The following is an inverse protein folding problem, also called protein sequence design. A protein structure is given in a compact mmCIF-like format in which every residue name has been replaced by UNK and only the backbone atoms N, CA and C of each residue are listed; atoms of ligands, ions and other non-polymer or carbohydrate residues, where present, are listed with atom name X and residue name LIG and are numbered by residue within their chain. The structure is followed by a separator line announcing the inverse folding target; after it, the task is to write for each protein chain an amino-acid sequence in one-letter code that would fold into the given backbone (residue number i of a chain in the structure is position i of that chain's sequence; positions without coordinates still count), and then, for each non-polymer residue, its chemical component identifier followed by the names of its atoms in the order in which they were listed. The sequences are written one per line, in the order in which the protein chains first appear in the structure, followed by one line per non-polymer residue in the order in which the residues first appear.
data_IF_974402835766
#
_entry.id   IF_974402835766
#
_cell.length_a   1.000
_cell.length_b   1.000
_cell.length_c   1.000
_cell.angle_alpha   90.00
_cell.angle_beta   90.00
_cell.angle_gamma   90.00
#
_symmetry.space_group_name_H-M   'P 1'
#
loop_
_entity.id
_entity.type
_entity.pdbx_description
1 polymer ?
#
# COMPACT_ATOMS: atom_id res chain seq x y z
N UNK A 1 14.24 54.85 33.85
CA UNK A 1 12.57 54.40 33.94
C UNK A 1 12.59 53.65 33.04
N UNK A 2 12.38 52.98 33.86
CA UNK A 2 11.69 51.46 33.00
C UNK A 2 12.05 50.21 31.92
N UNK A 3 13.32 49.27 32.27
CA UNK A 3 12.91 48.29 31.80
C UNK A 3 11.79 47.52 31.43
N UNK A 4 11.44 47.09 30.50
CA UNK A 4 10.06 46.29 30.45
C UNK A 4 11.06 44.59 29.80
N UNK A 5 11.22 43.78 31.12
CA UNK A 5 11.16 42.52 30.84
C UNK A 5 9.81 41.62 30.26
N UNK A 6 10.23 40.75 28.85
CA UNK A 6 9.38 40.01 28.35
C UNK A 6 9.10 38.87 28.80
N UNK A 7 8.48 38.96 29.22
CA UNK A 7 8.03 37.10 30.08
C UNK A 7 7.74 36.28 28.83
N UNK A 8 8.63 35.22 29.18
CA UNK A 8 8.49 34.12 28.66
C UNK A 8 6.93 33.50 27.89
N UNK A 9 7.22 32.86 26.89
CA UNK A 9 5.14 32.49 26.31
C UNK A 9 5.12 31.35 27.34
N UNK A 10 4.31 31.44 28.52
CA UNK A 10 4.04 30.04 29.16
C UNK A 10 3.23 28.59 28.58
N UNK A 11 3.65 27.81 28.25
CA UNK A 11 2.56 26.84 28.46
C UNK A 11 2.00 25.84 26.78
N UNK A 12 3.25 25.31 25.91
CA UNK A 12 2.46 24.67 25.48
C UNK A 12 1.49 23.75 25.37
N UNK A 13 -0.06 24.43 25.20
CA UNK A 13 -0.99 23.43 26.37
C UNK A 13 -1.20 22.06 25.09
N UNK A 14 -0.50 21.08 24.72
CA UNK A 14 -1.26 19.94 23.77
C UNK A 14 -2.78 19.53 23.89
N UNK A 15 -3.60 20.14 22.69
CA UNK A 15 -4.35 20.18 22.64
C UNK A 15 -4.96 18.42 22.79
N UNK A 16 -5.59 18.39 24.31
CA UNK A 16 -6.14 16.69 24.35
C UNK A 16 -6.80 16.78 23.37
N UNK A 17 -8.07 17.66 23.02
CA UNK A 17 -8.57 16.83 22.09
C UNK A 17 -8.53 16.40 20.76
N UNK A 18 -7.29 16.60 20.29
CA UNK A 18 -6.59 15.88 19.11
C UNK A 18 -6.08 14.71 19.32
N UNK A 19 -5.45 14.62 20.49
CA UNK A 19 -4.99 13.17 21.32
C UNK A 19 -5.98 12.40 20.97
N UNK A 20 -7.10 12.77 21.71
CA UNK A 20 -8.46 11.88 21.60
C UNK A 20 -8.80 11.58 20.12
N UNK A 21 -8.97 12.30 19.38
CA UNK A 21 -9.14 12.12 18.34
C UNK A 21 -8.67 11.04 17.48
N UNK A 22 -7.52 11.02 17.44
CA UNK A 22 -6.39 10.21 16.87
C UNK A 22 -6.00 9.22 17.25
N UNK A 23 -6.07 9.06 18.52
CA UNK A 23 -6.42 7.79 19.32
C UNK A 23 -7.77 7.09 18.78
N UNK A 24 -8.79 7.65 18.59
CA UNK A 24 -10.10 6.52 18.46
C UNK A 24 -10.16 6.54 16.64
N UNK A 25 -9.66 7.28 15.89
CA UNK A 25 -9.05 6.80 14.63
C UNK A 25 -8.28 5.84 14.65
N UNK A 26 -7.43 5.52 15.61
CA UNK A 26 -6.80 4.53 15.25
C UNK A 26 -7.25 3.43 15.79
N UNK A 27 -7.96 3.20 16.71
CA UNK A 27 -9.01 2.28 17.43
C UNK A 27 -9.54 1.64 16.39
N UNK A 28 -10.37 2.91 15.35
CA UNK A 28 -11.55 1.82 14.74
C UNK A 28 -10.61 1.76 13.69
N UNK A 29 -9.62 2.36 13.38
CA UNK A 29 -8.71 1.25 12.21
C UNK A 29 -8.29 0.25 12.31
N UNK A 30 -7.68 -0.50 13.54
CA UNK A 30 -7.48 -1.47 13.97
C UNK A 30 -8.65 -2.85 14.14
N UNK A 31 -9.89 -2.01 14.52
CA UNK A 31 -11.43 -2.76 14.50
C UNK A 31 -11.37 -3.10 13.24
N UNK A 32 -11.32 -2.16 12.12
CA UNK A 32 -12.05 -2.49 11.03
C UNK A 32 -10.95 -3.44 10.11
N UNK A 33 -9.96 -3.25 10.53
CA UNK A 33 -8.47 -4.14 9.99
C UNK A 33 -9.01 -5.82 10.57
N UNK A 34 -9.35 -5.92 11.92
CA UNK A 34 -9.50 -7.12 12.70
C UNK A 34 -10.91 -7.58 11.71
N UNK A 35 -11.87 -6.70 11.65
CA UNK A 35 -13.17 -7.12 11.15
C UNK A 35 -13.50 -7.64 9.59
N UNK A 36 -11.97 -7.00 9.23
CA UNK A 36 -11.64 -7.08 7.25
C UNK A 36 -10.74 -8.98 7.67
N UNK A 37 -10.01 -9.01 8.25
CA UNK A 37 -9.35 -10.64 8.35
C UNK A 37 -9.99 -11.31 8.69
N UNK A 38 -10.77 -11.09 9.93
CA UNK A 38 -11.99 -12.43 10.13
C UNK A 38 -13.13 -12.38 8.70
N UNK A 39 -13.63 -11.53 8.04
CA UNK A 39 -14.24 -11.64 6.95
C UNK A 39 -13.18 -12.37 5.71
N UNK A 40 -12.12 -11.87 5.90
CA UNK A 40 -11.59 -12.37 4.22
C UNK A 40 -11.41 -14.00 4.66
N UNK A 41 -11.11 -14.66 5.85
CA UNK A 41 -11.57 -16.23 6.41
C UNK A 41 -12.80 -16.83 5.95
N UNK A 42 -13.42 -15.96 6.42
CA UNK A 42 -15.06 -16.75 6.40
C UNK A 42 -15.57 -16.88 4.92
N UNK A 43 -15.42 -15.82 4.09
CA UNK A 43 -16.05 -15.16 3.41
C UNK A 43 -14.91 -16.10 1.84
N UNK A 44 -15.86 -16.79 1.41
CA UNK A 44 -15.09 -17.15 -0.06
C UNK A 44 -16.17 -18.60 -1.18
N UNK A 45 -15.27 -19.21 -1.82
CA UNK A 45 -16.48 -20.53 -2.24
C UNK A 45 -16.95 -20.93 -1.66
N UNK A 46 -17.10 -21.50 -0.41
CA UNK A 46 -17.82 -21.97 0.62
C UNK A 46 -17.79 -21.01 1.80
N UNK A 47 -18.92 -21.17 2.57
CA UNK A 47 -19.06 -20.17 3.58
C UNK A 47 -18.62 -20.89 4.58
N UNK A 48 -17.38 -20.55 5.55
CA UNK A 48 -16.59 -21.35 6.11
C UNK A 48 -16.91 -21.05 7.90
N UNK A 49 -17.42 -21.58 8.64
CA UNK A 49 -17.36 -21.35 10.04
C UNK A 49 -16.41 -21.38 10.92
N UNK A 50 -16.62 -20.37 12.00
CA UNK A 50 -15.22 -20.32 12.80
C UNK A 50 -14.57 -21.71 13.98
N UNK A 51 -15.89 -22.64 13.93
CA UNK A 51 -15.47 -24.02 14.14
C UNK A 51 -14.56 -24.41 12.94
N UNK A 52 -14.63 -24.40 11.73
CA UNK A 52 -13.91 -25.36 10.34
C UNK A 52 -12.29 -24.38 10.74
N UNK A 53 -12.30 -23.40 10.84
CA UNK A 53 -11.11 -22.99 11.20
C UNK A 53 -9.99 -23.68 12.32
N UNK A 54 -10.93 -23.50 13.08
CA UNK A 54 -9.57 -24.24 14.52
C UNK A 54 -10.00 -26.39 14.56
N UNK A 55 -11.23 -26.18 13.99
CA UNK A 55 -11.08 -27.61 13.22
C UNK A 55 -9.68 -27.85 12.27
N UNK A 56 -9.34 -27.42 11.48
CA UNK A 56 -8.52 -26.92 10.44
C UNK A 56 -7.04 -27.34 11.23
N UNK A 57 -7.01 -26.50 12.27
CA UNK A 57 -6.05 -26.06 13.12
C UNK A 57 -5.45 -27.07 13.79
N UNK A 58 -6.62 -27.93 14.38
CA UNK A 58 -6.91 -29.22 15.28
C UNK A 58 -6.55 -30.15 14.51
N UNK A 59 -6.39 -30.35 12.99
CA UNK A 59 -5.95 -31.39 12.28
C UNK A 59 -7.10 -32.27 12.14
N UNK A 60 -8.39 -31.94 12.36
CA UNK A 60 -9.56 -32.52 12.38
C UNK A 60 -10.25 -32.12 11.23
N UNK A 61 -10.38 -31.67 10.28
CA UNK A 61 -11.12 -30.76 9.44
C UNK A 61 -10.63 -31.66 8.24
N UNK A 62 -11.59 -31.56 7.05
CA UNK A 62 -11.90 -32.59 5.89
C UNK A 62 -10.46 -32.40 5.12
N UNK A 63 -10.25 -32.83 4.22
CA UNK A 63 -9.10 -32.48 3.35
C UNK A 63 -9.52 -31.26 2.18
N UNK A 64 -10.86 -31.34 1.92
CA UNK A 64 -11.13 -30.41 1.34
C UNK A 64 -11.61 -28.54 1.77
N UNK A 65 -11.43 -28.72 3.53
CA UNK A 65 -11.73 -27.62 3.88
C UNK A 65 -10.36 -26.80 4.56
N UNK A 66 -9.63 -28.22 4.83
CA UNK A 66 -8.17 -27.66 5.03
C UNK A 66 -7.61 -26.73 3.40
N UNK A 67 -7.58 -27.27 2.56
CA UNK A 67 -6.77 -26.79 0.90
C UNK A 67 -7.61 -25.50 1.06
N UNK A 68 -9.00 -25.19 1.38
CA UNK A 68 -9.59 -23.92 0.90
C UNK A 68 -9.00 -22.68 1.91
N UNK A 69 -8.97 -23.20 3.38
CA UNK A 69 -8.30 -22.49 3.83
C UNK A 69 -6.94 -21.99 3.87
N UNK A 70 -6.09 -23.27 3.34
CA UNK A 70 -4.66 -22.75 3.27
C UNK A 70 -4.51 -22.39 1.92
N UNK A 71 -5.63 -22.10 1.40
CA UNK A 71 -5.20 -20.99 -0.15
C UNK A 71 -5.83 -19.29 0.40
N UNK A 72 -6.49 -19.33 1.45
CA UNK A 72 -7.06 -18.23 1.84
C UNK A 72 -5.75 -17.72 2.69
N UNK A 73 -5.46 -18.23 3.68
CA UNK A 73 -4.01 -17.60 4.36
C UNK A 73 -3.27 -17.00 3.42
N UNK A 74 -2.86 -17.40 2.47
CA UNK A 74 -1.36 -16.67 1.72
C UNK A 74 -1.77 -15.42 0.96
N UNK A 75 -3.46 -15.55 0.58
CA UNK A 75 -3.78 -14.49 0.20
C UNK A 75 -4.23 -12.97 0.93
N UNK A 76 -4.78 -13.42 2.21
CA UNK A 76 -4.71 -12.62 3.52
C UNK A 76 -3.67 -11.93 3.72
N UNK A 77 -2.66 -12.59 4.26
CA UNK A 77 -0.96 -11.86 4.37
C UNK A 77 -0.87 -11.30 3.23
N UNK A 78 -0.88 -11.69 1.64
CA UNK A 78 -0.33 -10.51 0.66
C UNK A 78 -1.18 -9.11 0.33
N UNK A 79 -2.26 -9.83 0.99
CA UNK A 79 -2.98 -8.35 1.33
C UNK A 79 -2.82 -6.96 2.55
N UNK A 80 -2.57 -7.87 3.26
CA UNK A 80 -2.13 -6.80 4.22
C UNK A 80 -0.65 -6.70 4.15
N UNK A 81 0.50 -7.32 3.99
CA UNK A 81 1.42 -6.66 2.79
C UNK A 81 1.74 -5.72 1.98
N UNK A 82 0.47 -5.67 1.12
CA UNK A 82 0.32 -4.38 -0.16
C UNK A 82 0.13 -3.84 0.67
N UNK A 83 -1.10 -3.67 1.56
CA UNK A 83 -1.60 -2.36 1.69
C UNK A 83 -0.73 -1.82 3.07
N UNK A 84 0.18 -2.90 3.32
CA UNK A 84 1.34 -1.97 4.57
C UNK A 84 1.74 -1.17 3.32
N UNK A 85 2.46 -1.57 2.38
CA UNK A 85 3.55 -1.04 0.99
C UNK A 85 3.06 -0.22 0.76
N UNK A 86 1.61 0.34 0.15
CA UNK A 86 1.14 1.45 -0.36
C UNK A 86 0.75 2.79 0.73
N UNK A 87 0.41 1.80 2.14
CA UNK A 87 0.41 3.08 3.31
C UNK A 87 2.00 3.85 3.49
N UNK A 88 3.12 2.91 3.40
CA UNK A 88 4.37 3.66 3.40
C UNK A 88 4.26 4.61 1.78
N UNK A 89 4.54 4.05 0.96
CA UNK A 89 4.26 4.67 -0.13
C UNK A 89 3.58 5.92 -0.10
N UNK A 90 2.19 5.78 -0.17
CA UNK A 90 1.81 7.01 -0.01
C UNK A 90 2.15 8.49 0.88
N UNK A 91 2.67 7.81 2.41
CA UNK A 91 2.98 9.09 3.77
C UNK A 91 4.14 9.52 2.74
N UNK A 92 5.26 8.53 2.45
CA UNK A 92 6.33 9.81 2.17
C UNK A 92 6.18 10.52 0.48
N UNK A 93 5.32 10.20 -0.59
CA UNK A 93 4.59 10.94 -1.28
C UNK A 93 4.08 12.57 -0.85
N UNK A 94 2.83 11.82 0.30
CA UNK A 94 2.85 12.69 0.64
C UNK A 94 3.01 13.95 1.65
N UNK A 95 4.55 13.52 2.24
CA UNK A 95 5.60 13.88 2.66
C UNK A 95 6.47 14.80 1.98
N UNK A 96 7.07 13.78 0.97
CA UNK A 96 7.79 14.42 -0.06
C UNK A 96 6.90 16.04 -0.91
N UNK A 97 5.83 15.68 -1.41
CA UNK A 97 5.02 16.42 -2.18
C UNK A 97 4.71 17.50 -0.97
N UNK A 98 4.14 17.83 0.21
CA UNK A 98 3.83 17.99 0.84
C UNK A 98 2.19 18.38 0.36
N UNK A 99 1.67 17.47 -0.04
CA UNK A 99 0.19 17.42 -0.62
C UNK A 99 -0.35 16.13 -0.53
N UNK A 100 -1.49 16.38 0.64
CA UNK A 100 -2.08 15.14 0.81
C UNK A 100 -3.04 14.49 -0.17
N UNK A 101 -2.76 15.17 -1.20
CA UNK A 101 -3.70 14.38 -2.42
C UNK A 101 -2.67 13.67 -3.27
N UNK A 102 -1.38 13.27 -2.84
CA UNK A 102 -0.46 12.72 -3.55
C UNK A 102 -0.39 11.15 -3.54
N UNK A 103 -0.50 10.90 -4.05
CA UNK A 103 -0.35 9.04 -4.52
C UNK A 103 0.62 8.94 -5.12
N UNK A 104 1.67 7.35 -4.85
CA UNK A 104 2.39 6.94 -5.69
C UNK A 104 2.23 6.06 -7.18
N UNK A 105 1.02 5.60 -6.93
CA UNK A 105 0.90 5.38 -8.55
C UNK A 105 0.68 6.40 -9.84
N UNK A 106 0.78 7.36 -9.26
CA UNK A 106 1.25 9.00 -10.20
C UNK A 106 2.19 8.50 -11.21
N UNK A 107 3.30 8.02 -10.65
CA UNK A 107 4.79 7.74 -11.59
C UNK A 107 4.62 6.36 -12.14
N UNK A 108 4.04 6.03 -12.71
CA UNK A 108 3.63 5.48 -13.79
C UNK A 108 4.40 3.82 -13.97
N UNK A 109 4.37 4.06 -12.71
CA UNK A 109 4.75 2.39 -12.22
C UNK A 109 4.24 1.16 -12.63
N UNK A 110 2.43 1.27 -12.26
CA UNK A 110 1.92 0.63 -12.42
C UNK A 110 1.29 0.20 -14.03
N UNK A 111 1.96 1.24 -14.98
CA UNK A 111 1.45 1.18 -16.48
C UNK A 111 3.00 0.54 -16.59
N UNK A 112 4.05 0.50 -16.37
CA UNK A 112 5.45 0.15 -16.94
C UNK A 112 4.82 -1.49 -16.75
N UNK A 113 4.56 -2.00 -15.06
CA UNK A 113 4.48 -3.15 -14.97
C UNK A 113 3.31 -4.04 -15.94
N UNK A 114 2.17 -2.97 -15.90
CA UNK A 114 1.49 -3.91 -16.76
C UNK A 114 1.91 -3.77 -18.28
N UNK A 115 2.53 -3.08 -18.89
CA UNK A 115 3.06 -3.38 -20.04
C UNK A 115 3.81 -4.19 -20.41
N UNK A 116 4.75 -4.33 -19.64
CA UNK A 116 6.00 -5.42 -19.81
C UNK A 116 5.19 -6.95 -19.28
N UNK A 117 4.23 -7.06 -18.78
CA UNK A 117 3.40 -8.20 -18.47
C UNK A 117 2.86 -8.85 -19.78
N UNK A 118 2.20 -7.70 -20.70
CA UNK A 118 1.56 -7.80 -21.46
C UNK A 118 2.46 -8.08 -22.63
N UNK A 119 3.78 -7.42 -22.85
CA UNK A 119 4.98 -7.70 -23.67
C UNK A 119 5.34 -8.73 -23.56
N UNK A 120 5.16 -9.26 -22.71
CA UNK A 120 6.08 -10.66 -22.15
C UNK A 120 5.54 -11.76 -22.65
N UNK A 121 3.92 -11.60 -22.13
CA UNK A 121 3.28 -12.50 -22.43
C UNK A 121 2.71 -12.99 -24.11
N UNK A 122 2.93 -11.55 -24.74
CA UNK A 122 2.69 -11.82 -26.25
C UNK A 122 3.63 -12.55 -26.85
N UNK A 123 5.13 -12.12 -26.46
CA UNK A 123 5.92 -12.48 -27.16
C UNK A 123 6.64 -13.74 -26.72
N UNK A 124 6.61 -14.18 -25.11
CA UNK A 124 6.89 -15.37 -24.32
C UNK A 124 5.88 -16.53 -24.04
N UNK A 125 4.49 -16.25 -24.04
CA UNK A 125 3.66 -16.74 -24.22
C UNK A 125 3.18 -17.18 -22.92
N UNK A 126 4.19 -17.06 -21.64
CA UNK A 126 4.08 -17.87 -20.23
C UNK A 126 2.77 -16.71 -19.86
N UNK A 127 1.57 -17.33 -19.01
CA UNK A 127 0.81 -16.51 -18.47
C UNK A 127 1.00 -16.76 -16.89
N UNK A 128 1.56 -17.57 -16.66
CA UNK A 128 1.63 -17.66 -14.84
C UNK A 128 1.42 -16.88 -14.02
N UNK A 129 1.35 -17.41 -12.85
CA UNK A 129 1.52 -16.36 -11.95
C UNK A 129 2.48 -15.79 -11.37
N UNK A 130 3.51 -17.03 -11.19
CA UNK A 130 5.04 -17.07 -11.01
C UNK A 130 5.68 -15.89 -12.25
N UNK A 131 5.37 -16.59 -13.35
CA UNK A 131 5.80 -15.59 -14.60
C UNK A 131 5.45 -14.02 -15.16
N UNK A 132 4.14 -13.85 -14.51
CA UNK A 132 3.49 -12.79 -14.57
C UNK A 132 4.37 -11.74 -13.26
N UNK A 133 4.74 -12.08 -12.19
CA UNK A 133 5.57 -11.30 -11.16
C UNK A 133 6.87 -10.95 -12.29
N UNK A 134 7.40 -12.21 -12.00
CA UNK A 134 8.70 -11.70 -12.90
C UNK A 134 8.51 -10.69 -14.16
N UNK A 135 7.63 -11.09 -15.07
CA UNK A 135 7.19 -9.92 -15.97
C UNK A 135 7.20 -8.06 -15.77
N UNK A 136 6.34 -8.27 -14.24
CA UNK A 136 5.63 -6.93 -13.84
C UNK A 136 6.93 -6.52 -13.14
N UNK A 137 7.88 -6.79 -12.87
CA UNK A 137 9.13 -6.01 -11.94
C UNK A 137 10.55 -5.14 -12.54
N UNK A 138 10.31 -5.96 -13.67
CA UNK A 138 11.27 -4.90 -14.44
C UNK A 138 10.27 -4.17 -15.74
N UNK A 139 9.33 -4.11 -15.62
CA UNK A 139 8.61 -2.93 -16.12
C UNK A 139 8.72 -1.84 -15.05
N UNK A 140 8.23 -2.06 -13.78
CA UNK A 140 7.51 -1.47 -12.60
C UNK A 140 9.57 -0.53 -12.82
N UNK A 141 10.56 -1.30 -12.69
CA UNK A 141 11.91 -0.84 -12.34
C UNK A 141 12.10 0.10 -13.60
N UNK A 142 11.83 -0.03 -14.67
CA UNK A 142 12.41 0.83 -16.12
C UNK A 142 11.45 1.75 -15.84
N UNK A 143 9.90 2.09 -15.86
CA UNK A 143 9.21 2.90 -15.54
C UNK A 143 9.37 3.81 -14.38
N UNK A 144 9.64 3.88 -13.47
CA UNK A 144 10.18 4.22 -12.31
C UNK A 144 11.88 4.86 -12.26
N UNK A 145 12.66 4.58 -13.18
CA UNK A 145 13.89 4.72 -13.69
C UNK A 145 14.10 5.66 -14.47
N UNK A 146 12.95 5.96 -15.72
CA UNK A 146 12.51 6.70 -16.79
C UNK A 146 12.12 7.82 -15.91
N UNK A 147 11.09 7.91 -15.06
CA UNK A 147 10.11 9.49 -14.42
C UNK A 147 11.13 9.60 -13.58
N UNK A 148 12.17 8.94 -13.09
CA UNK A 148 13.37 9.91 -11.77
C UNK A 148 13.86 10.39 -12.76
N UNK A 149 14.74 9.64 -14.02
CA UNK A 149 15.81 10.36 -15.03
C UNK A 149 15.01 11.89 -15.87
N UNK A 150 13.74 11.36 -16.31
CA UNK A 150 12.88 12.39 -16.78
C UNK A 150 13.04 13.60 -15.91
N UNK A 151 12.68 13.44 -14.56
CA UNK A 151 11.80 14.45 -13.73
C UNK A 151 13.37 14.91 -12.91
N UNK A 152 14.49 14.13 -12.67
CA UNK A 152 15.51 14.80 -12.44
C UNK A 152 16.80 15.47 -13.67
N UNK A 153 16.15 15.25 -14.52
CA UNK A 153 16.80 16.29 -16.15
C UNK A 153 17.11 18.00 -15.81
N UNK A 154 18.16 18.43 -15.47
CA UNK A 154 18.10 20.39 -15.23
C UNK A 154 18.53 20.22 -14.13
N UNK A 155 18.43 21.72 -13.56
CA UNK A 155 18.95 22.32 -12.43
C UNK A 155 17.78 22.14 -10.95
N UNK A 156 18.01 20.98 -10.52
CA UNK A 156 17.10 20.64 -9.12
C UNK A 156 16.13 19.56 -9.66
N UNK A 157 15.44 19.46 -8.45
CA UNK A 157 14.33 18.12 -8.85
C UNK A 157 13.06 18.70 -8.22
N UNK A 158 12.16 18.80 -8.72
CA UNK A 158 11.13 19.42 -8.47
C UNK A 158 9.82 17.56 -8.36
N UNK A 159 9.08 17.66 -7.41
CA UNK A 159 7.76 16.88 -7.36
C UNK A 159 7.00 16.81 -8.49
N UNK A 160 6.67 18.36 -8.88
CA UNK A 160 5.38 18.50 -9.97
C UNK A 160 6.30 17.95 -11.53
N UNK A 161 7.67 17.67 -12.23
CA UNK A 161 8.16 17.37 -12.68
C UNK A 161 8.18 15.83 -13.01
N UNK A 162 8.35 15.38 -11.87
CA UNK A 162 8.18 13.83 -11.70
C UNK A 162 6.77 13.31 -11.84
N UNK A 163 6.15 14.16 -11.08
CA UNK A 163 4.44 13.72 -11.49
C UNK A 163 3.86 14.07 -12.94
N UNK A 164 4.53 14.95 -13.59
CA UNK A 164 4.38 15.32 -14.88
C UNK A 164 4.82 14.00 -15.68
N UNK A 165 5.98 13.66 -16.05
CA UNK A 165 7.04 12.71 -15.99
C UNK A 165 6.17 11.67 -16.46
N UNK A 166 5.54 11.10 -14.74
CA UNK A 166 5.12 9.96 -14.68
C UNK A 166 3.46 9.92 -15.57
N UNK A 167 2.73 10.95 -15.84
CA UNK A 167 1.86 11.20 -16.32
C UNK A 167 1.80 11.16 -17.86
N UNK A 168 2.94 11.41 -18.46
CA UNK A 168 3.73 11.30 -19.61
C UNK A 168 4.09 9.87 -20.10
N UNK A 169 4.77 9.40 -19.35
CA UNK A 169 4.60 7.53 -19.55
C UNK A 169 3.02 7.00 -19.06
N UNK A 170 2.91 7.57 -18.78
CA UNK A 170 1.17 6.56 -18.28
C UNK A 170 0.48 6.45 -20.01
N UNK A 171 0.65 7.86 -20.32
CA UNK A 171 0.03 7.89 -21.48
C UNK A 171 -0.06 7.38 -22.64
#
# INVERSE_FOLDING_TARGET
MATTTVAPPSGAGTSRTGAARTAFLLLAAVAALTVALCASVMFGSRSTSLGDVLDVLGSRADANVTAIIESRYPRTVLGVLAGLCLAVAGTLMQGVSRNPLAEPGLLGINAGASASIVAATAWFGGSGATDTMWWALPGALIAGALVHVIGSAGTGTSVVRLVLAGAVLTA
#
